data_IF_869761200371
#
_entry.id   IF_869761200371
#
_cell.length_a   1.000
_cell.length_b   1.000
_cell.length_c   1.000
_cell.angle_alpha   90.00
_cell.angle_beta   90.00
_cell.angle_gamma   90.00
#
_symmetry.space_group_name_H-M   'P 1'
#
loop_
_entity.id
_entity.type
_entity.pdbx_description
1 polymer ?
#
# COMPACT_ATOMS: atom_id res chain seq x y z
N UNK A 1 2.14 -7.91 -8.37
CA UNK A 1 3.69 -7.02 -7.39
C UNK A 1 3.69 -7.27 -6.09
N UNK A 2 3.11 -7.73 -5.67
CA UNK A 2 3.01 -8.04 -4.39
C UNK A 2 3.36 -10.13 -4.40
N UNK A 3 2.27 -10.45 -4.81
CA UNK A 3 2.43 -11.87 -5.35
C UNK A 3 3.52 -12.07 -5.98
N UNK A 4 4.02 -11.56 -6.72
CA UNK A 4 5.65 -11.59 -7.30
C UNK A 4 6.55 -11.65 -7.17
N UNK A 5 6.65 -11.13 -5.79
CA UNK A 5 8.07 -10.58 -4.84
C UNK A 5 8.69 -9.84 -4.83
N UNK A 6 8.02 -9.12 -6.17
CA UNK A 6 8.67 -7.88 -6.84
C UNK A 6 8.52 -6.45 -5.89
N UNK A 7 7.78 -6.17 -4.83
CA UNK A 7 7.28 -5.21 -4.23
C UNK A 7 8.43 -5.56 -2.59
N UNK A 8 9.14 -4.27 -2.48
CA UNK A 8 10.13 -3.99 -1.39
C UNK A 8 9.21 -3.26 -0.13
N UNK A 9 8.12 -2.74 -0.46
CA UNK A 9 7.44 -2.03 0.74
C UNK A 9 6.59 -1.77 -0.25
N UNK A 10 4.72 -1.38 0.95
CA UNK A 10 3.59 -1.07 0.83
C UNK A 10 2.91 -0.24 1.87
N UNK A 11 2.42 0.83 1.22
CA UNK A 11 1.74 1.58 1.48
C UNK A 11 0.20 1.58 1.53
N UNK A 12 -0.59 1.95 2.58
CA UNK A 12 -2.09 1.67 2.65
C UNK A 12 -2.64 3.12 3.35
N UNK A 13 -3.38 3.68 2.60
CA UNK A 13 -4.58 4.73 3.38
C UNK A 13 -5.45 3.86 4.87
N UNK A 14 -5.51 4.58 5.43
CA UNK A 14 -6.22 4.68 6.44
C UNK A 14 -7.74 4.36 6.02
N UNK A 15 -7.67 5.72 5.37
CA UNK A 15 -9.10 6.01 4.74
C UNK A 15 -9.87 4.85 3.45
N UNK A 16 -8.77 4.16 3.47
CA UNK A 16 -9.41 2.90 2.96
C UNK A 16 -10.45 1.82 3.40
N UNK A 17 -11.42 0.82 2.69
CA UNK A 17 -11.80 -0.34 3.25
C UNK A 17 -10.92 -1.05 3.65
N UNK A 18 -11.83 -1.08 5.31
CA UNK A 18 -10.54 -2.46 5.68
C UNK A 18 -10.94 -3.77 5.88
N UNK A 19 -12.00 -4.34 5.02
CA UNK A 19 -11.62 -5.49 4.10
C UNK A 19 -10.64 -5.43 3.31
N UNK A 20 -10.44 -4.58 2.14
CA UNK A 20 -9.31 -4.43 1.07
C UNK A 20 -8.09 -4.10 1.49
N UNK A 21 -7.84 -3.24 3.02
CA UNK A 21 -6.84 -3.37 4.02
C UNK A 21 -6.36 -3.89 4.51
N UNK A 22 -6.70 -4.89 5.35
CA UNK A 22 -6.74 -6.23 5.73
C UNK A 22 -6.27 -7.38 4.78
N UNK A 23 -6.70 -7.69 3.69
CA UNK A 23 -5.97 -8.72 2.24
C UNK A 23 -5.23 -8.42 2.08
N UNK A 24 -4.20 -6.52 2.24
CA UNK A 24 -3.30 -6.27 1.60
C UNK A 24 -2.13 -6.40 2.14
N UNK A 25 -2.36 -6.16 3.84
CA UNK A 25 -1.76 -6.37 4.95
C UNK A 25 -1.20 -8.22 4.88
N UNK A 26 -2.75 -9.30 4.97
CA UNK A 26 -1.70 -10.33 4.94
C UNK A 26 -1.50 -11.14 3.85
N UNK A 27 -1.40 -10.51 2.88
CA UNK A 27 -0.70 -10.35 1.51
C UNK A 27 1.00 -9.95 1.86
N UNK A 28 1.24 -9.08 1.96
CA UNK A 28 2.22 -8.17 2.33
C UNK A 28 3.22 -9.16 3.41
N UNK A 29 2.23 -9.82 4.76
CA UNK A 29 2.83 -10.41 5.56
C UNK A 29 3.31 -12.24 4.93
N UNK A 30 2.95 -12.49 4.14
CA UNK A 30 3.02 -14.11 3.73
C UNK A 30 3.72 -13.63 3.33
N UNK A 31 4.23 -12.48 1.75
CA UNK A 31 5.42 -12.14 1.36
C UNK A 31 6.82 -11.40 1.89
N UNK A 32 6.46 -11.58 3.03
CA UNK A 32 7.78 -11.11 3.68
C UNK A 32 7.79 -9.29 3.60
N UNK A 33 7.12 -8.45 2.76
CA UNK A 33 6.45 -7.43 2.07
C UNK A 33 6.41 -6.33 3.78
N UNK A 34 7.48 -5.07 3.83
CA UNK A 34 6.97 -4.38 4.89
C UNK A 34 5.58 -3.43 4.80
N UNK A 35 4.68 -3.44 5.14
CA UNK A 35 3.41 -2.39 4.99
C UNK A 35 3.24 -1.59 5.86
N UNK A 36 3.23 -0.24 5.22
CA UNK A 36 3.13 1.00 6.25
C UNK A 36 1.81 1.56 6.00
N UNK A 37 0.88 1.97 7.26
CA UNK A 37 0.01 2.88 6.89
C UNK A 37 0.42 4.84 7.27
N UNK A 38 -0.66 4.89 5.96
CA UNK A 38 -0.46 6.75 5.83
C UNK A 38 -2.26 6.86 6.21
N UNK A 39 -1.99 7.85 6.66
CA UNK A 39 -3.25 8.81 7.02
C UNK A 39 -4.61 9.06 6.39
N UNK A 40 -3.90 9.49 4.97
CA UNK A 40 -5.39 9.98 4.04
C UNK A 40 -4.84 9.25 1.98
N UNK A 41 -5.58 8.67 1.46
CA UNK A 41 -5.39 8.26 0.15
C UNK A 41 -5.16 9.54 -0.40
N UNK A 42 -5.36 10.83 0.07
CA UNK A 42 -4.47 12.03 -0.67
C UNK A 42 -3.63 12.06 -0.34
N UNK A 43 -2.89 12.12 0.58
CA UNK A 43 -1.15 12.13 0.84
C UNK A 43 -0.45 11.61 0.42
N UNK A 44 -0.89 10.14 0.13
CA UNK A 44 -0.24 9.47 -0.50
C UNK A 44 0.10 9.04 -2.13
N UNK A 45 -0.71 9.54 -2.34
CA UNK A 45 -0.88 10.15 -4.22
C UNK A 45 0.09 11.42 -4.07
N UNK A 46 -0.06 12.30 -3.48
CA UNK A 46 1.00 13.47 -3.21
C UNK A 46 2.25 13.31 -2.94
N UNK A 47 2.30 12.47 -2.02
CA UNK A 47 3.50 11.82 -1.87
C UNK A 47 4.17 10.96 -2.77
N UNK A 48 3.92 10.34 -3.56
CA UNK A 48 4.45 9.34 -4.96
C UNK A 48 3.75 10.51 -6.25
N UNK A 49 3.68 11.21 -5.79
CA UNK A 49 3.70 12.25 -7.25
C UNK A 49 2.55 12.23 -8.14
N UNK A 50 1.36 11.50 -7.50
CA UNK A 50 0.22 11.17 -8.66
C UNK A 50 -0.46 12.32 -8.00
N UNK A 51 -1.29 13.03 -9.14
CA UNK A 51 -2.26 14.13 -8.71
C UNK A 51 -4.04 13.54 -8.51
N UNK A 52 -3.83 11.88 -8.24
CA UNK A 52 -5.16 11.17 -7.91
C UNK A 52 -4.45 10.85 -6.48
N UNK A 53 -5.97 10.75 -5.22
CA UNK A 53 -5.54 9.88 -4.24
C UNK A 53 -5.60 7.99 -4.31
N UNK A 54 -4.31 7.88 -3.93
CA UNK A 54 -4.06 6.26 -3.77
C UNK A 54 -4.24 5.43 -2.65
N UNK A 55 -5.01 4.34 -2.61
CA UNK A 55 -5.62 3.34 -1.39
C UNK A 55 -4.25 3.10 -1.51
N UNK A 56 -3.90 2.38 -2.18
CA UNK A 56 -2.55 1.72 -1.61
C UNK A 56 -1.28 2.36 -2.88
N UNK A 57 -0.28 1.78 -1.83
CA UNK A 57 1.07 2.18 -3.30
C UNK A 57 1.71 1.21 -2.68
N UNK A 58 2.75 0.57 -3.76
CA UNK A 58 3.68 -0.80 -3.82
C UNK A 58 5.10 0.20 -4.46
N UNK A 59 5.93 0.04 -3.05
CA UNK A 59 7.30 0.18 -3.51
C UNK A 59 7.72 -0.93 -4.36
N UNK A 60 8.46 -1.13 -5.98
CA UNK A 60 8.59 -1.83 -6.22
C UNK A 60 10.02 -1.63 -6.57
N UNK A 61 11.21 -2.59 -6.35
CA UNK A 61 12.63 -2.25 -6.97
C UNK A 61 13.09 -2.82 -8.18
#
# INVERSE_FOLDING_TARGET
>A
MVQTGMASEVYVAEDCDPQLTSKIIALCEQHNVKCTKVDTMKNLGKACGIGVGAAMAAVVK
#
